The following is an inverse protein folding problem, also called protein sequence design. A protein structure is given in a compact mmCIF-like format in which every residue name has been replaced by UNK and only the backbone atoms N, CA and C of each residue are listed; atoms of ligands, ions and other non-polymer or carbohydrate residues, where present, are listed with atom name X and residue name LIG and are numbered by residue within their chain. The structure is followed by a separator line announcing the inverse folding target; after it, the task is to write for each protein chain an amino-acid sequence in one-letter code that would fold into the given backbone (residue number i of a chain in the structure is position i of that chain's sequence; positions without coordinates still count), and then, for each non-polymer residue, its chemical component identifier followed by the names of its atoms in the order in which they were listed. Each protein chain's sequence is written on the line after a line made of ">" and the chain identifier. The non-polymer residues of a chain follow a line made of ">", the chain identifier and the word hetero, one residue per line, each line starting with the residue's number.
data_IF_752366906227
#
_entry.id   IF_752366906227
#
_cell.length_a   1.000
_cell.length_b   1.000
_cell.length_c   1.000
_cell.angle_alpha   90.00
_cell.angle_beta   90.00
_cell.angle_gamma   90.00
#
_symmetry.space_group_name_H-M   'P 1'
#
loop_
_entity.id
_entity.type
_entity.pdbx_description
1 polymer ?
#
# COMPACT_ATOMS: atom_id res chain seq x y z
N UNK A 1 10.24 -24.14 9.47
CA UNK A 1 9.21 -23.99 8.13
C UNK A 1 8.11 -23.34 8.69
N UNK A 2 7.43 -23.59 7.37
CA UNK A 2 6.54 -22.62 7.47
C UNK A 2 4.66 -23.52 8.23
N UNK A 3 3.67 -23.38 8.70
CA UNK A 3 2.67 -23.62 8.88
C UNK A 3 2.01 -24.53 7.69
N UNK A 4 1.55 -25.28 7.46
CA UNK A 4 0.77 -26.10 6.23
C UNK A 4 -0.28 -24.74 5.89
N UNK A 5 -0.36 -24.22 6.30
CA UNK A 5 -2.06 -23.18 5.67
C UNK A 5 -1.28 -22.42 4.67
N UNK A 6 0.51 -22.28 5.03
CA UNK A 6 1.13 -21.37 4.27
C UNK A 6 1.56 -21.75 2.69
N UNK A 7 0.90 -22.73 2.63
CA UNK A 7 1.31 -23.65 1.34
C UNK A 7 2.61 -22.66 0.55
N UNK A 8 3.47 -23.13 -0.47
CA UNK A 8 3.82 -22.31 -1.69
C UNK A 8 4.48 -21.73 -1.54
N UNK A 9 5.16 -21.10 0.07
CA UNK A 9 5.90 -19.86 0.17
C UNK A 9 7.85 -20.31 0.70
N UNK A 10 8.53 -19.38 -0.01
CA UNK A 10 9.97 -19.61 -0.34
C UNK A 10 10.76 -18.94 1.03
N UNK A 11 10.21 -17.75 1.35
CA UNK A 11 10.38 -16.55 2.04
C UNK A 11 10.29 -15.84 3.69
N UNK A 12 9.02 -15.79 3.14
CA UNK A 12 7.99 -14.95 4.60
C UNK A 12 6.87 -14.82 4.29
N UNK A 13 5.92 -15.12 5.49
CA UNK A 13 4.32 -15.40 4.95
C UNK A 13 4.15 -13.88 6.16
N UNK A 14 3.18 -12.78 5.66
CA UNK A 14 2.62 -11.69 6.65
C UNK A 14 1.24 -12.15 7.14
N UNK A 15 0.89 -12.61 7.86
CA UNK A 15 -0.48 -12.66 8.26
C UNK A 15 -1.18 -11.48 9.10
N UNK A 16 -2.09 -10.92 8.69
CA UNK A 16 -2.84 -9.77 8.97
C UNK A 16 -3.80 -9.88 9.80
N UNK A 17 -4.13 -9.77 10.99
CA UNK A 17 -5.63 -9.46 11.49
C UNK A 17 -6.40 -8.06 11.94
N UNK A 18 -6.83 -8.12 11.10
CA UNK A 18 -7.90 -6.33 11.44
C UNK A 18 -8.57 -6.66 13.01
N UNK A 19 -8.38 -5.56 13.75
CA UNK A 19 -9.36 -5.72 14.80
C UNK A 19 -10.70 -5.57 14.85
N UNK A 20 -11.37 -5.81 15.59
CA UNK A 20 -13.41 -5.12 15.31
C UNK A 20 -13.39 -4.50 16.50
N UNK A 21 -13.97 -3.32 16.16
CA UNK A 21 -14.06 -1.77 16.56
C UNK A 21 -15.15 -2.40 17.48
N UNK A 22 -15.21 -1.73 18.70
CA UNK A 22 -15.27 -1.67 19.52
C UNK A 22 -16.53 0.09 19.84
N UNK A 23 -16.57 1.02 18.66
CA UNK A 23 -17.55 2.16 18.93
C UNK A 23 -16.95 2.80 17.83
N UNK A 24 -17.49 4.45 17.43
CA UNK A 24 -17.11 5.26 16.56
C UNK A 24 -15.54 5.68 17.20
N UNK A 25 -14.72 5.82 16.11
CA UNK A 25 -13.62 6.29 16.42
C UNK A 25 -13.06 7.23 15.13
N UNK A 26 -11.99 8.20 15.55
CA UNK A 26 -11.36 8.70 14.13
C UNK A 26 -9.84 9.04 14.91
N UNK A 27 -8.95 8.35 14.06
CA UNK A 27 -7.22 8.94 14.42
C UNK A 27 -7.40 9.69 12.94
N UNK A 28 -6.32 10.54 12.92
CA UNK A 28 -5.80 11.15 11.75
C UNK A 28 -4.12 11.51 12.44
N UNK A 29 -3.09 11.47 11.45
CA UNK A 29 -1.72 11.13 11.83
C UNK A 29 -1.66 12.33 10.34
N UNK A 30 -0.44 13.43 10.76
CA UNK A 30 -0.06 14.34 10.07
C UNK A 30 1.56 14.50 10.19
N UNK A 31 2.09 14.67 9.33
CA UNK A 31 3.68 14.53 9.09
C UNK A 31 4.15 15.61 7.97
N UNK A 32 5.57 15.75 8.20
CA UNK A 32 6.48 16.13 6.85
C UNK A 32 6.41 15.67 5.36
N UNK A 33 5.75 14.14 5.34
CA UNK A 33 5.67 13.57 4.20
C UNK A 33 4.49 13.17 3.60
N UNK A 34 2.97 13.67 4.47
CA UNK A 34 1.75 13.14 4.33
C UNK A 34 1.08 13.51 5.27
N UNK A 35 -0.22 12.25 5.22
CA UNK A 35 -0.91 12.27 6.30
C UNK A 35 -1.86 11.56 5.88
N UNK A 36 -2.53 10.72 7.36
CA UNK A 36 -3.59 10.20 7.02
C UNK A 36 -4.99 10.04 7.84
N UNK A 37 -5.79 9.57 7.58
CA UNK A 37 -7.19 9.39 8.45
C UNK A 37 -7.67 7.97 8.63
N UNK A 38 -8.03 7.40 9.77
CA UNK A 38 -8.47 6.42 10.03
C UNK A 38 -10.39 6.38 10.54
N UNK A 39 -10.70 5.62 10.33
CA UNK A 39 -12.10 5.83 10.26
C UNK A 39 -12.82 4.74 10.94
N UNK A 40 -13.43 4.52 12.36
CA UNK A 40 -13.99 2.94 12.82
C UNK A 40 -15.15 3.11 13.20
N UNK A 41 -16.16 2.31 12.98
CA UNK A 41 -17.56 2.34 12.85
C UNK A 41 -17.98 0.96 13.45
N UNK A 42 -18.85 0.92 14.60
CA UNK A 42 -19.89 -0.36 14.77
C UNK A 42 -21.01 0.40 15.00
N UNK A 43 -21.83 -0.70 14.55
CA UNK A 43 -23.62 -0.60 14.54
C UNK A 43 -24.22 -0.74 16.00
N UNK A 44 -25.42 0.10 16.10
CA UNK A 44 -25.80 -0.32 18.15
C UNK A 44 -26.31 -1.87 18.11
N UNK A 45 -26.55 -2.32 16.82
CA UNK A 45 -26.57 -3.97 17.24
C UNK A 45 -25.49 -4.81 16.91
N UNK A 46 -24.23 -4.31 16.72
CA UNK A 46 -22.96 -4.77 16.84
C UNK A 46 -23.16 -5.78 15.55
N UNK A 47 -23.66 -5.61 14.75
CA UNK A 47 -23.59 -6.23 13.77
C UNK A 47 -22.87 -5.84 12.57
N UNK A 48 -22.51 -5.09 12.69
CA UNK A 48 -21.62 -4.39 11.28
C UNK A 48 -20.56 -3.95 12.08
N UNK A 49 -19.74 -3.70 11.50
CA UNK A 49 -18.50 -3.10 11.91
C UNK A 49 -17.43 -2.68 10.62
N UNK A 50 -17.10 -1.43 10.60
CA UNK A 50 -16.19 -0.86 9.44
C UNK A 50 -15.19 -0.04 10.06
N UNK A 51 -13.86 -0.66 9.13
CA UNK A 51 -12.50 0.43 9.63
C UNK A 51 -11.96 1.22 8.23
N UNK A 52 -11.77 2.38 7.39
CA UNK A 52 -11.50 2.66 6.77
C UNK A 52 -10.45 3.87 6.80
N UNK A 53 -9.19 3.93 6.32
CA UNK A 53 -8.23 4.81 6.26
C UNK A 53 -8.00 5.13 4.95
N UNK A 54 -7.80 5.91 5.07
CA UNK A 54 -7.51 6.93 3.78
C UNK A 54 -5.48 7.57 3.91
N UNK A 55 -4.88 7.46 2.76
CA UNK A 55 -3.27 7.78 3.36
C UNK A 55 -2.81 8.39 1.86
N UNK A 56 -2.49 9.78 2.31
CA UNK A 56 -1.02 10.07 1.26
C UNK A 56 0.06 10.83 1.81
N UNK A 57 1.14 10.29 0.64
CA UNK A 57 2.32 10.46 0.90
C UNK A 57 3.23 11.06 -0.05
N UNK A 58 4.03 12.18 0.19
CA UNK A 58 5.14 12.20 -1.00
C UNK A 58 6.24 12.50 -0.02
N UNK A 59 7.18 11.49 -0.59
CA UNK A 59 8.61 11.42 -0.34
C UNK A 59 9.52 12.39 -1.33
N UNK A 60 9.24 12.90 -1.94
CA UNK A 60 10.15 13.85 -2.54
C UNK A 60 11.04 14.45 -1.37
N UNK A 61 10.80 14.91 -0.52
CA UNK A 61 11.85 15.89 0.63
C UNK A 61 13.06 15.08 1.42
N UNK A 62 12.25 13.66 1.40
CA UNK A 62 13.35 12.56 1.56
C UNK A 62 14.24 11.91 0.56
N UNK A 63 14.19 12.23 -0.98
CA UNK A 63 14.93 11.82 -1.55
C UNK A 63 16.09 13.29 -1.92
N UNK A 64 14.85 14.31 -2.09
CA UNK A 64 15.88 15.73 -1.94
C UNK A 64 16.70 16.13 -1.15
N UNK A 65 16.62 15.43 0.40
CA UNK A 65 16.97 15.74 1.54
C UNK A 65 18.89 14.86 1.68
N UNK A 66 18.76 13.55 0.72
CA UNK A 66 19.85 12.88 0.36
C UNK A 66 20.71 13.73 -1.04
N UNK A 67 21.42 14.55 -0.98
CA UNK A 67 22.62 14.47 -1.99
C UNK A 67 22.76 13.77 -3.15
N UNK A 68 21.40 13.21 -3.55
CA UNK A 68 21.31 12.97 -5.20
C UNK A 68 21.07 13.24 -6.42
N UNK A 69 21.77 13.19 -6.89
CA UNK A 69 22.02 13.70 -8.56
C UNK A 69 21.04 13.24 -9.48
N UNK A 70 19.63 13.39 -8.51
CA UNK A 70 18.37 12.96 -9.50
C UNK A 70 17.25 13.77 -8.76
N UNK A 71 16.18 13.79 -9.71
CA UNK A 71 15.14 14.69 -9.02
C UNK A 71 13.89 13.17 -9.46
N UNK A 72 13.72 12.71 -8.21
CA UNK A 72 12.38 11.45 -8.34
C UNK A 72 11.68 11.99 -7.25
N UNK A 73 10.28 11.86 -7.76
CA UNK A 73 9.39 12.55 -6.85
C UNK A 73 8.29 11.50 -6.28
N UNK A 74 8.65 10.85 -5.48
CA UNK A 74 7.65 9.37 -5.69
C UNK A 74 6.58 10.00 -4.59
N UNK A 75 5.20 9.56 -5.39
CA UNK A 75 4.12 9.92 -3.96
C UNK A 75 3.16 8.85 -4.12
N UNK A 76 2.43 8.69 -3.16
CA UNK A 76 1.21 7.57 -3.20
C UNK A 76 -0.02 8.05 -2.61
N UNK A 77 -0.92 7.80 -3.04
CA UNK A 77 -2.57 7.67 -2.72
C UNK A 77 -2.78 6.72 -1.82
N UNK A 78 -3.60 6.00 -0.44
CA UNK A 78 -4.96 4.79 -0.94
C UNK A 78 -5.45 4.94 -0.11
N UNK A 79 -6.48 4.07 -0.10
CA UNK A 79 -8.15 4.01 0.18
C UNK A 79 -8.01 2.47 0.44
N UNK A 80 -8.12 2.18 1.78
CA UNK A 80 -8.43 0.84 2.49
C UNK A 80 -9.37 0.60 3.31
N UNK A 81 -10.67 -0.06 2.70
CA UNK A 81 -11.33 -0.60 4.11
C UNK A 81 -11.87 -1.93 4.31
N UNK A 82 -11.96 -2.09 5.70
CA UNK A 82 -12.54 -3.77 6.43
C UNK A 82 -13.59 -3.18 6.84
N UNK A 83 -14.84 -4.01 6.07
CA UNK A 83 -15.84 -4.64 6.59
C UNK A 83 -16.16 -5.51 7.12
N UNK A 84 -17.07 -5.86 8.20
CA UNK A 84 -18.07 -6.88 8.66
C UNK A 84 -19.13 -7.09 9.06
N UNK A 85 -19.42 -8.47 8.35
CA UNK A 85 -20.87 -8.42 8.79
C UNK A 85 -21.60 -9.45 9.43
N UNK A 86 -22.46 -9.55 10.44
CA UNK A 86 -22.85 -11.05 11.25
C UNK A 86 -24.37 -10.48 10.51
N UNK A 87 -24.48 -11.68 9.77
CA UNK A 87 -25.78 -12.22 9.00
C UNK A 87 -27.00 -13.02 10.21
N UNK A 88 -26.12 -13.77 11.08
CA UNK A 88 -26.21 -14.91 11.96
C UNK A 88 -25.49 -15.36 13.15
N UNK A 89 -25.57 -15.73 14.14
CA UNK A 89 -24.31 -16.06 14.91
C UNK A 89 -23.53 -17.40 14.19
N UNK A 90 -24.38 -17.92 13.53
CA UNK A 90 -23.77 -19.02 12.68
C UNK A 90 -23.04 -18.04 11.36
N UNK A 91 -22.90 -16.98 11.09
CA UNK A 91 -22.96 -16.79 9.40
C UNK A 91 -22.35 -14.93 9.59
N UNK A 92 -20.77 -15.53 9.50
CA UNK A 92 -20.29 -13.88 9.56
C UNK A 92 -19.47 -13.38 8.16
N UNK A 93 -19.81 -12.69 7.26
CA UNK A 93 -18.91 -11.97 6.28
C UNK A 93 -17.91 -10.65 6.48
N UNK A 94 -16.90 -11.17 5.87
CA UNK A 94 -15.89 -10.26 5.58
C UNK A 94 -15.73 -9.66 4.32
N UNK A 95 -14.98 -8.14 4.33
CA UNK A 95 -15.09 -7.71 2.67
C UNK A 95 -13.80 -6.70 3.39
N UNK A 96 -12.02 -6.92 2.59
CA UNK A 96 -11.11 -6.30 3.00
C UNK A 96 -11.38 -5.64 1.34
N UNK A 97 -11.57 -4.46 0.84
CA UNK A 97 -11.24 -3.26 -0.19
C UNK A 97 -9.61 -2.65 -0.08
N UNK A 98 -8.58 -2.66 -0.99
CA UNK A 98 -7.74 -1.47 -1.30
C UNK A 98 -8.19 -0.86 -2.87
N UNK A 99 -7.98 0.35 -2.57
CA UNK A 99 -7.57 0.87 -3.41
C UNK A 99 -6.06 2.14 -3.63
N UNK A 100 -5.26 1.85 -4.60
CA UNK A 100 -3.28 2.57 -4.38
C UNK A 100 -3.58 2.91 -5.56
N UNK A 101 -3.09 4.08 -5.43
CA UNK A 101 -2.43 5.32 -6.72
C UNK A 101 -0.82 5.54 -5.92
N UNK A 102 0.42 4.87 -7.18
CA UNK A 102 1.25 5.31 -6.91
C UNK A 102 2.25 5.95 -8.41
N UNK A 103 2.68 7.28 -8.15
CA UNK A 103 3.17 7.94 -9.28
C UNK A 103 4.80 8.00 -9.12
N UNK A 104 5.24 8.07 -9.61
CA UNK A 104 6.79 7.96 -9.85
C UNK A 104 7.48 9.10 -10.97
N UNK A 105 7.25 10.43 -10.52
CA UNK A 105 8.43 11.11 -11.57
C UNK A 105 9.77 11.02 -11.65
N UNK A 106 10.52 10.87 -12.81
CA UNK A 106 11.61 10.78 -12.22
C UNK A 106 12.24 11.49 -13.72
N UNK A 107 13.42 12.75 -13.03
CA UNK A 107 13.93 13.64 -13.96
C UNK A 107 15.01 13.49 -13.94
N UNK A 108 16.42 12.55 -15.01
CA UNK A 108 17.38 12.65 -14.80
C UNK A 108 18.12 14.06 -14.97
N UNK A 109 19.07 14.03 -14.41
CA UNK A 109 20.00 15.26 -14.32
C UNK A 109 21.44 14.92 -15.38
N UNK A 110 21.61 16.15 -15.90
CA UNK A 110 23.13 16.13 -16.47
C UNK A 110 24.69 16.05 -15.39
N UNK A 111 24.88 14.35 -15.83
CA UNK A 111 26.24 14.76 -14.99
C UNK A 111 27.49 14.68 -15.47
N UNK A 112 28.59 15.30 -14.99
CA UNK A 112 29.72 15.61 -14.92
C UNK A 112 30.70 14.55 -14.19
N UNK A 113 31.45 13.84 -15.11
CA UNK A 113 32.17 13.04 -14.26
C UNK A 113 33.56 13.09 -14.57
N UNK A 114 34.66 13.72 -13.62
CA UNK A 114 35.97 13.97 -13.99
C UNK A 114 36.86 13.53 -13.62
N UNK A 115 37.69 12.65 -14.91
CA UNK A 115 39.02 11.86 -14.90
C UNK A 115 40.44 12.56 -15.55
N UNK A 116 41.34 11.58 -14.88
CA UNK A 116 42.91 11.93 -16.16
C UNK A 116 43.49 12.92 -14.85
N UNK A 117 44.45 13.28 -15.02
CA UNK A 117 45.80 13.63 -13.81
C UNK A 117 45.60 15.14 -13.54
N UNK A 118 46.21 15.61 -13.01
CA UNK A 118 45.90 17.44 -12.35
C UNK A 118 46.23 18.44 -13.45
N UNK A 119 47.16 17.51 -14.49
CA UNK A 119 47.95 17.94 -15.46
C UNK A 119 46.96 18.17 -17.00
N UNK A 120 46.59 17.06 -16.99
CA UNK A 120 45.29 16.98 -18.00
C UNK A 120 43.91 16.29 -17.35
N UNK A 121 43.82 17.30 -16.85
CA UNK A 121 42.39 17.34 -16.31
C UNK A 121 40.84 16.98 -17.46
N UNK A 122 40.31 15.58 -17.81
CA UNK A 122 39.27 15.30 -18.86
C UNK A 122 37.75 15.33 -17.86
N UNK A 123 36.43 16.36 -18.34
CA UNK A 123 35.61 16.11 -18.08
C UNK A 123 34.14 15.62 -19.19
N UNK A 124 33.90 14.48 -18.90
CA UNK A 124 32.47 13.76 -19.23
C UNK A 124 31.36 14.16 -19.27
N UNK A 125 30.60 14.96 -20.30
CA UNK A 125 29.53 15.43 -19.75
C UNK A 125 28.58 14.23 -20.28
N UNK A 126 27.16 13.86 -19.77
CA UNK A 126 26.33 12.96 -20.27
C UNK A 126 24.97 13.93 -20.04
N UNK A 127 25.00 14.53 -20.82
CA UNK A 127 23.31 14.99 -21.13
C UNK A 127 22.25 14.35 -21.29
N UNK A 128 21.48 13.76 -20.03
CA UNK A 128 19.70 13.24 -19.75
C UNK A 128 18.78 14.38 -20.54
N UNK A 129 18.56 13.63 -21.66
CA UNK A 129 17.39 15.12 -21.94
C UNK A 129 15.82 13.91 -22.01
N UNK A 130 14.95 13.75 -21.12
CA UNK A 130 13.99 13.23 -20.86
C UNK A 130 13.35 13.35 -19.76
N UNK A 131 11.96 12.81 -19.67
CA UNK A 131 11.29 12.77 -18.23
C UNK A 131 11.19 11.09 -18.22
N UNK A 132 10.71 10.86 -17.15
CA UNK A 132 9.91 9.35 -17.33
C UNK A 132 9.13 9.31 -16.14
N UNK A 133 7.73 8.89 -16.21
CA UNK A 133 6.78 8.81 -15.45
C UNK A 133 5.98 7.57 -15.29
N UNK A 134 6.08 7.01 -14.21
CA UNK A 134 5.69 5.44 -14.00
C UNK A 134 4.62 5.96 -12.84
N UNK A 135 3.72 5.59 -13.66
CA UNK A 135 1.92 5.42 -12.64
C UNK A 135 1.08 3.80 -12.69
N UNK A 136 1.30 3.63 -11.10
CA UNK A 136 0.35 2.39 -10.79
C UNK A 136 -0.62 2.68 -10.27
N UNK A 137 -1.97 1.79 -10.49
CA UNK A 137 -3.01 1.82 -10.04
C UNK A 137 -3.60 0.37 -9.56
N UNK A 138 -3.35 0.60 -8.41
CA UNK A 138 -4.07 -0.92 -7.59
C UNK A 138 -5.12 -1.00 -7.21
N UNK A 139 -6.09 -2.25 -7.95
CA UNK A 139 -7.33 -2.65 -7.29
C UNK A 139 -7.48 -4.13 -6.64
N UNK A 140 -7.47 -3.46 -5.50
CA UNK A 140 -8.01 -4.92 -4.48
C UNK A 140 -9.08 -5.24 -3.68
N UNK A 141 -9.51 -6.34 -3.63
CA UNK A 141 -10.86 -6.95 -3.12
C UNK A 141 -10.84 -8.41 -2.53
N UNK A 142 -11.28 -8.30 -1.75
CA UNK A 142 -11.24 -9.59 -0.63
C UNK A 142 -12.75 -9.96 0.09
N UNK A 143 -13.27 -10.86 0.20
CA UNK A 143 -14.08 -11.41 0.57
C UNK A 143 -14.00 -12.84 1.39
N UNK A 144 -14.39 -12.90 2.91
CA UNK A 144 -14.19 -13.75 3.77
C UNK A 144 -15.54 -14.51 4.57
N UNK A 145 -15.90 -15.31 4.40
CA UNK A 145 -17.27 -16.03 5.04
C UNK A 145 -16.74 -17.29 6.54
N UNK A 146 -17.07 -16.76 7.21
CA UNK A 146 -17.19 -17.86 8.23
C UNK A 146 -18.40 -18.30 8.35
N UNK A 147 -18.46 -19.91 8.54
CA UNK A 147 -19.37 -21.06 9.02
C UNK A 147 -19.17 -21.56 9.95
N UNK A 148 -19.85 -21.16 11.25
CA UNK A 148 -20.13 -21.89 12.80
C UNK A 148 -21.05 -22.97 12.21
N UNK A 149 -20.39 -24.29 11.68
CA UNK A 149 -21.20 -25.33 11.69
C UNK A 149 -21.77 -26.03 12.82
N UNK A 150 -20.63 -25.86 14.07
CA UNK A 150 -21.05 -26.17 15.67
C UNK A 150 -19.90 -25.51 15.96
N UNK A 151 -20.04 -25.99 17.48
CA UNK A 151 -18.50 -25.50 18.47
C UNK A 151 -17.43 -26.10 17.91
N UNK A 152 -17.24 -27.29 17.42
CA UNK A 152 -15.84 -27.57 16.62
C UNK A 152 -15.41 -27.79 15.37
N UNK A 153 -16.53 -27.06 14.49
CA UNK A 153 -15.78 -27.31 13.46
C UNK A 153 -16.37 -25.67 12.82
N UNK A 154 -15.86 -24.99 12.27
CA UNK A 154 -15.79 -23.89 11.35
C UNK A 154 -15.05 -23.52 9.73
N UNK A 155 -16.26 -23.33 9.22
CA UNK A 155 -16.29 -23.51 7.69
C UNK A 155 -15.51 -22.11 7.44
N UNK A 156 -14.45 -22.03 6.55
CA UNK A 156 -13.88 -20.58 6.10
C UNK A 156 -14.03 -20.46 4.68
N UNK A 157 -14.06 -20.00 3.91
CA UNK A 157 -13.87 -19.36 2.64
C UNK A 157 -13.35 -18.37 2.45
N UNK A 158 -12.49 -18.14 1.56
CA UNK A 158 -12.11 -16.69 1.21
C UNK A 158 -11.70 -16.62 -0.66
N UNK A 159 -12.40 -15.75 -0.84
CA UNK A 159 -12.10 -14.99 -2.41
C UNK A 159 -11.51 -13.81 -2.38
N UNK A 160 -10.58 -13.87 -3.71
CA UNK A 160 -10.17 -12.26 -3.42
C UNK A 160 -9.93 -12.39 -5.14
N UNK A 161 -9.64 -10.73 -5.71
CA UNK A 161 -9.32 -10.42 -7.07
C UNK A 161 -7.86 -9.16 -6.69
N UNK A 162 -7.29 -9.29 -7.39
CA UNK A 162 -6.36 -8.39 -7.64
C UNK A 162 -6.13 -7.72 -9.20
N UNK A 163 -6.01 -6.34 -9.25
CA UNK A 163 -5.78 -5.68 -10.36
C UNK A 163 -4.89 -4.33 -10.54
N UNK A 164 -4.10 -4.51 -10.83
CA UNK A 164 -3.07 -3.27 -11.42
C UNK A 164 -2.63 -3.06 -12.71
N UNK A 165 -3.05 -1.53 -12.57
CA UNK A 165 -2.65 -0.80 -14.08
C UNK A 165 -1.55 0.02 -14.55
N UNK A 166 -0.66 -0.11 -15.04
CA UNK A 166 0.73 0.18 -15.47
C UNK A 166 0.93 1.14 -16.74
N UNK A 167 1.08 2.17 -16.18
CA UNK A 167 1.27 3.38 -17.60
C UNK A 167 2.91 4.05 -17.22
N UNK A 168 3.60 3.83 -18.11
CA UNK A 168 4.54 4.60 -18.24
C UNK A 168 5.27 5.46 -19.40
N UNK A 169 5.42 6.27 -19.11
CA UNK A 169 5.69 7.70 -20.12
C UNK A 169 6.83 7.79 -20.24
N UNK A 170 7.75 8.24 -21.33
CA UNK A 170 9.12 8.30 -21.54
C UNK A 170 9.32 9.65 -22.47
#
# INVERSE_FOLDING_TARGET
>A
GFQAKYGDKLSSVLDITYRTPIGFGVRADVNLLGGSITTETVSKNSKFSAITGLRYRDNSLLVKSKETETNFNPTFADAQTYLTYRFSDKFHLSFLGNLAINDYQYEPTTRQTNFGTLDDPIALLVFYDGQENDKYQTYFGAFKGNYFVNDNLTLKLIASSFHTTEQEYF
#
